data_IF_487545844554
#
_entry.id   IF_487545844554
#
_cell.length_a   1.000
_cell.length_b   1.000
_cell.length_c   1.000
_cell.angle_alpha   90.00
_cell.angle_beta   90.00
_cell.angle_gamma   90.00
#
_symmetry.space_group_name_H-M   'P 1'
#
loop_
_entity.id
_entity.type
_entity.pdbx_description
1 polymer ?
#
# COMPACT_ATOMS: atom_id res chain seq x y z
N UNK A 1 16.08 -19.50 -3.98
CA UNK A 1 14.95 -18.81 -3.91
C UNK A 1 14.53 -17.49 -4.58
N UNK A 2 13.96 -17.72 -5.27
CA UNK A 2 13.67 -16.09 -6.52
C UNK A 2 12.44 -15.49 -6.03
N UNK A 3 12.62 -14.38 -5.67
CA UNK A 3 11.27 -13.61 -5.08
C UNK A 3 10.71 -12.92 -6.54
N UNK A 4 9.32 -13.26 -6.26
CA UNK A 4 8.55 -12.38 -7.56
C UNK A 4 8.14 -11.19 -6.69
N UNK A 5 8.67 -10.34 -7.02
CA UNK A 5 8.89 -8.76 -6.67
C UNK A 5 6.94 -8.10 -7.16
N UNK A 6 6.58 -9.02 -8.26
CA UNK A 6 5.27 -8.42 -7.92
C UNK A 6 4.10 -9.21 -7.21
N UNK A 7 4.35 -9.99 -6.79
CA UNK A 7 3.57 -10.32 -5.70
C UNK A 7 3.87 -9.81 -4.34
N UNK A 8 5.29 -9.88 -3.73
CA UNK A 8 6.11 -8.78 -3.25
C UNK A 8 5.14 -7.82 -3.01
N UNK A 9 5.48 -6.43 -3.98
CA UNK A 9 4.70 -5.81 -3.77
C UNK A 9 3.32 -5.54 -3.81
N UNK A 10 2.38 -6.38 -4.42
CA UNK A 10 0.84 -6.61 -4.41
C UNK A 10 0.52 -6.84 -2.37
N UNK A 11 1.17 -8.05 -2.51
CA UNK A 11 0.61 -8.23 -0.80
C UNK A 11 1.44 -6.86 0.19
N UNK A 12 2.31 -6.55 -0.20
CA UNK A 12 2.76 -5.18 0.60
C UNK A 12 1.80 -4.04 0.52
N UNK A 13 1.16 -3.91 -0.44
CA UNK A 13 0.20 -2.66 -0.69
C UNK A 13 -1.09 -2.89 -0.30
N UNK A 14 -1.50 -4.19 -0.38
CA UNK A 14 -2.56 -5.01 0.16
C UNK A 14 -2.43 -4.06 1.98
N UNK A 15 -1.37 -5.15 2.24
CA UNK A 15 -1.61 -4.55 3.72
C UNK A 15 -1.72 -2.97 4.10
N UNK A 16 -0.43 -2.25 3.47
CA UNK A 16 -0.52 -1.04 3.74
C UNK A 16 -1.75 -0.20 3.02
N UNK A 17 -2.58 -0.25 2.15
CA UNK A 17 -3.95 -0.12 2.09
C UNK A 17 -4.61 -0.12 3.15
N UNK A 18 -4.83 -1.46 3.34
CA UNK A 18 -5.39 -1.66 4.94
C UNK A 18 -5.44 -1.29 5.80
N UNK A 19 -4.06 -0.80 6.85
CA UNK A 19 -3.71 0.14 7.44
C UNK A 19 -4.03 1.09 7.72
N UNK A 20 -4.03 2.01 6.25
CA UNK A 20 -4.43 3.73 5.75
C UNK A 20 -5.70 3.49 6.40
N UNK A 21 -6.96 2.14 5.92
CA UNK A 21 -8.50 2.81 6.46
C UNK A 21 -8.59 2.54 7.66
N UNK A 22 -7.58 1.54 8.68
CA UNK A 22 -7.83 1.51 9.50
C UNK A 22 -7.32 2.50 10.61
N UNK A 23 -6.46 3.71 10.29
CA UNK A 23 -6.02 4.68 11.01
C UNK A 23 -6.44 6.11 10.45
N UNK A 24 -6.81 5.98 9.10
CA UNK A 24 -7.74 7.05 8.56
C UNK A 24 -8.71 6.92 7.97
N UNK A 25 -10.10 6.15 8.94
CA UNK A 25 -11.29 5.81 8.80
C UNK A 25 -12.36 7.15 8.31
N UNK A 26 -13.39 6.68 7.94
CA UNK A 26 -14.68 8.06 7.23
C UNK A 26 -14.54 8.69 8.93
N UNK A 27 -14.44 10.32 8.51
CA UNK A 27 -14.21 10.98 9.48
C UNK A 27 -16.00 11.46 9.66
N UNK A 28 -16.07 12.00 10.62
CA UNK A 28 -17.88 12.14 11.60
C UNK A 28 -17.78 13.52 10.77
N UNK A 29 -17.40 13.97 10.95
CA UNK A 29 -17.18 15.89 10.39
C UNK A 29 -17.65 15.87 8.67
N UNK A 30 -17.19 14.46 8.08
CA UNK A 30 -17.27 14.30 6.19
C UNK A 30 -18.64 15.02 5.32
N UNK A 31 -20.00 13.99 6.54
CA UNK A 31 -20.94 14.52 6.43
C UNK A 31 -21.13 15.79 6.46
N UNK A 32 -21.91 16.50 7.40
CA UNK A 32 -21.75 17.99 7.58
C UNK A 32 -20.96 18.56 6.74
N UNK A 33 -20.29 18.37 6.43
CA UNK A 33 -19.92 19.45 4.96
C UNK A 33 -20.09 18.82 3.80
N UNK A 34 -20.70 17.75 3.75
CA UNK A 34 -21.10 17.38 2.16
C UNK A 34 -19.62 16.76 1.31
N UNK A 35 -19.16 16.23 2.35
CA UNK A 35 -18.06 15.49 1.50
C UNK A 35 -18.59 13.84 1.30
N UNK A 36 -18.75 13.65 -0.02
CA UNK A 36 -19.23 12.70 -1.15
C UNK A 36 -18.49 11.03 -0.68
N UNK A 37 -17.01 11.99 -0.54
CA UNK A 37 -16.00 10.83 -0.11
C UNK A 37 -15.24 10.49 0.81
N UNK A 38 -14.57 9.41 1.33
CA UNK A 38 -13.94 10.03 2.87
C UNK A 38 -12.67 9.98 2.33
N UNK A 39 -11.75 10.12 3.06
CA UNK A 39 -9.97 9.98 2.53
C UNK A 39 -9.71 8.72 2.02
N UNK A 40 -8.73 8.47 0.91
CA UNK A 40 -8.93 7.01 0.33
C UNK A 40 -7.08 7.22 -0.39
N UNK A 41 -6.82 6.17 -0.28
CA UNK A 41 -5.18 5.67 -1.33
C UNK A 41 -5.57 4.89 -1.92
N UNK A 42 -5.16 5.65 -3.17
CA UNK A 42 -5.71 4.44 -4.74
C UNK A 42 -4.40 4.43 -4.85
N UNK A 43 -3.52 2.89 -5.16
CA UNK A 43 -2.31 2.72 -6.37
C UNK A 43 -3.20 2.81 -7.60
N UNK A 44 -2.48 3.40 -8.60
CA UNK A 44 -2.84 3.66 -9.88
C UNK A 44 -2.33 3.26 -11.51
N UNK A 45 -0.70 3.15 -11.08
CA UNK A 45 0.24 2.80 -12.06
C UNK A 45 1.21 1.40 -11.32
N UNK A 46 1.16 0.63 -12.04
CA UNK A 46 2.42 -0.38 -11.70
C UNK A 46 3.36 -0.80 -13.14
N UNK A 47 4.32 -0.62 -12.34
CA UNK A 47 5.66 -0.85 -13.40
C UNK A 47 6.40 -1.90 -12.92
N UNK A 48 7.13 -2.90 -13.96
CA UNK A 48 7.78 -4.03 -13.15
C UNK A 48 8.83 -4.05 -14.27
N UNK A 49 9.92 -5.00 -13.78
CA UNK A 49 11.13 -5.22 -15.01
C UNK A 49 10.32 -6.15 -15.76
N UNK A 50 10.84 -6.02 -17.07
CA UNK A 50 10.43 -6.65 -18.74
C UNK A 50 10.78 -7.79 -19.10
N UNK A 51 10.43 -9.09 -19.07
CA UNK A 51 11.04 -10.03 -19.16
C UNK A 51 9.86 -10.67 -20.30
N UNK A 52 10.50 -12.26 -20.29
CA UNK A 52 10.00 -13.40 -20.89
C UNK A 52 8.85 -13.47 -19.68
N UNK A 53 7.53 -13.90 -20.34
CA UNK A 53 6.64 -14.48 -19.23
C UNK A 53 6.35 -15.32 -18.49
N UNK A 54 7.49 -16.07 -18.64
CA UNK A 54 8.27 -17.37 -17.38
C UNK A 54 9.43 -16.90 -16.73
N UNK A 55 9.40 -15.48 -16.17
CA UNK A 55 10.79 -14.97 -15.58
C UNK A 55 9.94 -14.21 -14.78
N UNK A 56 10.73 -14.35 -12.96
CA UNK A 56 10.14 -13.53 -11.83
C UNK A 56 10.52 -11.74 -12.46
N UNK A 57 9.79 -11.41 -12.35
CA UNK A 57 10.69 -9.63 -12.60
C UNK A 57 10.88 -9.37 -11.12
N UNK A 58 12.91 -8.81 -11.53
CA UNK A 58 13.71 -8.84 -10.48
C UNK A 58 13.06 -7.27 -9.59
N UNK A 59 12.59 -6.41 -10.28
CA UNK A 59 11.92 -5.22 -9.51
C UNK A 59 10.04 -4.68 -10.07
N UNK A 60 9.24 -4.31 -9.13
CA UNK A 60 8.51 -3.76 -9.41
C UNK A 60 7.90 -2.58 -8.40
N UNK A 61 7.27 -1.90 -9.11
CA UNK A 61 6.95 -0.52 -8.55
C UNK A 61 5.37 -0.11 -8.73
N UNK A 62 4.94 0.22 -7.55
CA UNK A 62 3.60 0.69 -7.20
C UNK A 62 3.47 2.12 -6.92
N UNK A 63 2.63 2.98 -8.04
CA UNK A 63 2.75 4.48 -7.67
C UNK A 63 1.14 5.09 -7.86
N UNK A 64 0.91 5.85 -6.94
CA UNK A 64 -0.78 6.16 -6.46
C UNK A 64 -0.94 7.59 -5.84
N UNK A 65 -1.78 8.03 -5.08
CA UNK A 65 -2.29 8.89 -4.74
C UNK A 65 -2.90 8.44 -3.58
N UNK A 66 -2.71 9.54 -2.43
CA UNK A 66 -3.27 9.78 -1.33
C UNK A 66 -4.52 10.57 -1.25
N UNK A 67 -5.68 10.54 -1.17
CA UNK A 67 -6.60 11.65 -1.30
C UNK A 67 -7.08 12.01 0.24
N UNK A 68 -6.92 13.18 0.87
CA UNK A 68 -7.21 13.29 1.96
C UNK A 68 -8.13 14.58 1.80
N UNK A 69 -9.58 14.34 3.27
CA UNK A 69 -10.53 15.63 3.74
C UNK A 69 -9.80 15.98 4.70
N UNK A 70 -9.89 17.42 5.08
CA UNK A 70 -9.40 18.23 5.66
C UNK A 70 -9.31 17.79 7.34
N UNK A 71 -9.46 16.84 7.89
CA UNK A 71 -9.75 16.42 9.00
C UNK A 71 -8.56 15.23 9.78
N UNK A 72 -7.85 15.23 8.73
CA UNK A 72 -6.46 14.52 9.20
C UNK A 72 -5.07 15.47 8.78
N UNK A 73 -4.32 15.67 9.45
CA UNK A 73 -3.12 16.08 9.49
C UNK A 73 -2.31 15.45 8.48
N UNK A 74 -1.64 16.10 7.42
CA UNK A 74 -0.98 15.38 6.31
C UNK A 74 0.45 15.00 6.69
N UNK A 75 1.20 15.60 7.50
CA UNK A 75 2.45 14.92 8.68
C UNK A 75 2.24 13.88 9.02
N UNK A 76 0.94 13.92 9.86
CA UNK A 76 0.73 12.49 10.67
C UNK A 76 0.43 11.03 9.43
N UNK A 77 -0.63 11.93 8.36
CA UNK A 77 -0.40 10.57 7.65
C UNK A 77 0.75 10.26 6.72
N UNK A 78 1.50 11.11 6.43
CA UNK A 78 2.98 10.78 6.14
C UNK A 78 3.60 10.42 6.81
N UNK A 79 3.86 10.02 8.15
CA UNK A 79 4.57 9.49 9.24
C UNK A 79 3.60 8.29 9.22
N UNK A 80 3.15 7.87 9.37
CA UNK A 80 2.18 6.86 9.53
C UNK A 80 2.23 6.23 8.15
N UNK A 81 2.41 6.25 7.21
CA UNK A 81 2.12 5.15 5.96
C UNK A 81 3.70 4.91 5.95
N UNK A 82 4.96 5.86 6.10
CA UNK A 82 6.05 5.65 6.06
C UNK A 82 6.69 4.70 7.32
N UNK A 83 5.93 4.68 8.35
CA UNK A 83 5.53 3.74 9.48
C UNK A 83 5.78 2.53 8.85
N UNK A 84 4.62 2.30 8.29
CA UNK A 84 3.85 1.15 7.84
C UNK A 84 5.02 0.24 6.69
N UNK A 85 5.55 1.09 5.98
CA UNK A 85 6.53 0.84 4.92
C UNK A 85 8.01 -0.15 5.97
N UNK A 86 8.16 0.78 6.70
CA UNK A 86 9.75 0.78 7.54
C UNK A 86 9.40 -0.85 8.33
N UNK A 87 8.24 -0.84 9.13
CA UNK A 87 8.05 -2.24 9.83
C UNK A 87 7.90 -3.45 8.58
N UNK A 88 6.99 -3.05 7.70
CA UNK A 88 6.89 -4.56 6.65
C UNK A 88 8.48 -4.58 6.58
N UNK A 89 9.31 -3.97 5.97
CA UNK A 89 10.63 -3.93 5.69
C UNK A 89 11.71 -4.88 6.81
N UNK A 90 11.22 -4.53 8.21
CA UNK A 90 12.15 -5.17 9.15
C UNK A 90 11.70 -6.33 9.39
N UNK A 91 10.55 -6.95 8.50
CA UNK A 91 9.68 -8.16 8.96
C UNK A 91 9.04 -8.79 8.04
N UNK A 92 9.81 -8.43 6.34
CA UNK A 92 9.60 -8.78 5.40
C UNK A 92 8.97 -10.58 5.38
N UNK A 93 9.81 -11.23 5.91
CA UNK A 93 9.25 -13.18 5.71
C UNK A 93 8.64 -13.47 6.80
N UNK A 94 7.94 -12.86 7.69
CA UNK A 94 6.89 -13.34 8.26
C UNK A 94 5.65 -12.11 8.41
N UNK A 95 6.04 -11.18 8.27
CA UNK A 95 4.84 -10.19 7.99
C UNK A 95 4.35 -10.03 6.47
N UNK A 96 4.98 -10.41 5.84
CA UNK A 96 4.29 -10.38 4.35
C UNK A 96 3.76 -11.76 4.02
N UNK A 97 2.62 -12.17 3.58
CA UNK A 97 1.84 -13.64 2.87
C UNK A 97 2.62 -13.81 1.82
N UNK A 98 3.06 -14.99 1.95
CA UNK A 98 3.42 -16.00 -0.18
C UNK A 98 2.08 -16.87 -0.38
N UNK A 99 1.94 -16.43 -1.36
CA UNK A 99 0.64 -17.44 -2.51
C UNK A 99 1.38 -18.98 -2.54
N UNK A 100 2.56 -19.48 -2.21
CA UNK A 100 3.24 -20.70 -2.60
C UNK A 100 3.65 -21.29 -1.70
N UNK A 101 4.25 -22.33 -1.63
CA UNK A 101 5.67 -22.80 -1.10
C UNK A 101 6.87 -22.40 -0.68
N UNK A 102 6.95 -21.13 -2.29
CA UNK A 102 8.13 -20.24 -2.43
C UNK A 102 7.83 -19.37 -3.51
N UNK A 103 8.29 -18.37 -3.00
CA UNK A 103 8.18 -17.11 -3.73
C UNK A 103 9.49 -16.75 -3.73
#
# INVERSE_FOLDING_TARGET
RGINSFELASESMAIVQRRFYEDFPQHPKEEPYGFATPSTMKPTQVECARGALNQLPPWTTISGDIRLTPFYDVAVVVEKVNGYIQELNEGMETKIPTRGPCS
#
